data_IF_599291104540
#
_entry.id   IF_599291104540
#
_cell.length_a   1.000
_cell.length_b   1.000
_cell.length_c   1.000
_cell.angle_alpha   90.00
_cell.angle_beta   90.00
_cell.angle_gamma   90.00
#
_symmetry.space_group_name_H-M   'P 1'
#
loop_
_entity.id
_entity.type
_entity.pdbx_description
1 polymer ?
#
# COMPACT_ATOMS: atom_id res chain seq x y z
N UNK A 1 7.96 14.97 -12.91
CA UNK A 1 8.42 14.71 -11.75
C UNK A 1 7.40 15.50 -10.50
N UNK A 2 7.04 16.72 -10.72
CA UNK A 2 6.08 16.85 -9.78
C UNK A 2 4.94 16.63 -9.37
N UNK A 3 4.39 16.25 -10.59
CA UNK A 3 3.17 15.16 -10.75
C UNK A 3 3.21 13.69 -10.32
N UNK A 4 3.94 13.03 -10.63
CA UNK A 4 4.49 11.86 -9.58
C UNK A 4 4.33 11.59 -8.42
N UNK A 5 5.09 13.27 -7.68
CA UNK A 5 5.63 12.93 -6.34
C UNK A 5 3.93 13.31 -5.21
N UNK A 6 3.07 14.75 -6.13
CA UNK A 6 2.01 14.67 -5.49
C UNK A 6 1.13 13.23 -5.66
N UNK A 7 0.95 12.46 -6.97
CA UNK A 7 0.53 11.18 -6.45
C UNK A 7 0.69 10.67 -5.46
N UNK A 8 1.85 10.22 -5.53
CA UNK A 8 2.89 9.12 -4.69
C UNK A 8 2.09 9.93 -3.25
N UNK A 9 2.20 11.16 -2.84
CA UNK A 9 1.85 11.60 -1.79
C UNK A 9 0.26 11.73 -1.59
N UNK A 10 -0.36 11.91 -2.54
CA UNK A 10 -2.17 12.19 -2.30
C UNK A 10 -2.61 10.23 -1.74
N UNK A 11 -1.92 9.52 -2.58
CA UNK A 11 -2.12 8.18 -2.12
C UNK A 11 -1.96 7.70 -0.75
N UNK A 12 -0.61 8.12 -0.16
CA UNK A 12 0.26 8.06 1.19
C UNK A 12 -0.47 8.49 2.02
N UNK A 13 -1.41 9.67 2.13
CA UNK A 13 -2.16 10.46 2.40
C UNK A 13 -3.29 9.81 2.83
N UNK A 14 -4.01 9.46 1.95
CA UNK A 14 -5.26 8.88 2.20
C UNK A 14 -5.03 7.35 3.36
N UNK A 15 -6.18 8.24 4.88
CA UNK A 15 -6.28 7.06 5.48
C UNK A 15 -7.79 6.39 4.96
N UNK A 16 -8.12 5.15 4.73
CA UNK A 16 -9.04 4.21 5.41
C UNK A 16 -8.98 2.94 5.85
N UNK A 17 -9.55 3.05 6.68
CA UNK A 17 -9.77 1.96 7.30
C UNK A 17 -11.11 0.24 7.31
N UNK A 18 -10.75 -0.36 7.00
CA UNK A 18 -11.79 -1.58 7.27
C UNK A 18 -11.97 -2.39 5.93
N UNK A 19 -11.31 -1.91 5.03
CA UNK A 19 -11.71 -2.53 3.46
C UNK A 19 -10.20 -2.37 3.14
N UNK A 20 -10.02 -3.05 1.47
CA UNK A 20 -9.18 -3.29 1.35
C UNK A 20 -9.25 -2.43 -0.18
N UNK A 21 -8.39 -1.79 -0.65
CA UNK A 21 -7.65 -0.86 -1.70
C UNK A 21 -6.54 -0.96 -2.61
N UNK A 22 -6.84 -0.53 -4.05
CA UNK A 22 -5.44 -0.28 -4.88
C UNK A 22 -4.64 0.43 -4.60
N UNK A 23 -4.67 1.27 -3.36
CA UNK A 23 -3.83 1.94 -3.31
C UNK A 23 -2.03 1.67 -3.39
N UNK A 24 -2.00 -0.01 -2.22
CA UNK A 24 -0.54 -0.49 -2.42
C UNK A 24 -0.35 -1.15 -3.88
N UNK A 25 -1.05 -1.27 -4.94
CA UNK A 25 -0.99 -1.60 -6.12
C UNK A 25 -0.48 -0.23 -7.24
N UNK A 26 -1.31 0.63 -7.35
CA UNK A 26 -1.00 1.94 -7.59
C UNK A 26 0.69 2.86 -7.13
N UNK A 27 1.06 2.55 -5.54
CA UNK A 27 2.25 3.04 -5.65
C UNK A 27 3.05 1.99 -6.23
N UNK A 28 3.22 0.89 -6.69
CA UNK A 28 3.90 0.28 -7.26
C UNK A 28 3.77 0.23 -9.16
N UNK A 29 3.15 1.46 -9.32
CA UNK A 29 2.94 1.31 -10.93
C UNK A 29 3.67 2.72 -10.82
N UNK A 30 3.41 3.57 -9.95
CA UNK A 30 4.39 5.06 -9.43
C UNK A 30 6.10 5.00 -9.30
N UNK A 31 6.29 3.61 -8.74
CA UNK A 31 7.53 3.03 -8.81
C UNK A 31 7.83 3.08 -9.90
N UNK A 32 7.69 2.05 -10.95
CA UNK A 32 7.93 1.83 -12.18
C UNK A 32 8.85 2.64 -12.91
N UNK A 33 9.97 2.51 -13.28
CA UNK A 33 10.71 3.14 -14.20
C UNK A 33 10.28 3.33 -15.41
N UNK A 34 9.48 2.41 -16.01
CA UNK A 34 8.97 2.27 -17.17
C UNK A 34 7.57 2.84 -17.36
N UNK A 35 6.78 2.86 -16.14
CA UNK A 35 5.93 4.01 -15.82
C UNK A 35 6.51 5.54 -15.85
N UNK A 36 7.12 5.57 -15.53
CA UNK A 36 8.07 6.94 -15.44
C UNK A 36 8.39 7.50 -16.27
N UNK A 37 8.69 6.73 -17.21
CA UNK A 37 9.24 7.37 -18.69
C UNK A 37 8.12 7.68 -19.36
N UNK A 38 7.48 7.30 -19.06
CA UNK A 38 6.00 7.78 -19.95
C UNK A 38 5.85 7.03 -21.27
N UNK A 39 6.54 5.91 -21.59
CA UNK A 39 6.59 4.89 -22.18
C UNK A 39 5.94 3.72 -22.33
N UNK A 40 4.70 4.00 -22.42
CA UNK A 40 3.74 2.45 -21.84
C UNK A 40 2.68 2.64 -23.02
N UNK A 41 2.18 1.36 -23.44
CA UNK A 41 0.97 1.01 -23.83
C UNK A 41 -0.07 0.33 -22.99
N UNK A 42 -1.16 0.05 -23.33
CA UNK A 42 -2.38 -0.63 -23.12
C UNK A 42 -1.78 -1.85 -22.63
N UNK A 43 -0.78 -2.89 -23.08
CA UNK A 43 -0.06 -3.95 -22.40
C UNK A 43 0.40 -3.84 -21.12
N UNK A 44 0.95 -2.90 -20.77
CA UNK A 44 1.89 -2.42 -19.59
C UNK A 44 1.80 -3.13 -18.13
N UNK A 45 0.55 -3.56 -17.87
CA UNK A 45 -0.42 -4.06 -16.85
C UNK A 45 0.54 -5.31 -16.74
N UNK A 46 -0.11 -6.17 -17.95
CA UNK A 46 -0.23 -7.40 -18.48
C UNK A 46 1.36 -7.99 -18.87
N UNK A 47 2.28 -7.31 -19.28
CA UNK A 47 3.66 -7.39 -19.20
C UNK A 47 4.76 -7.45 -18.20
N UNK A 48 3.98 -6.26 -16.54
CA UNK A 48 4.66 -6.05 -15.42
C UNK A 48 3.97 -6.96 -14.01
N UNK A 49 4.07 -8.44 -14.27
CA UNK A 49 3.23 -8.76 -13.26
C UNK A 49 3.75 -8.87 -11.65
N UNK A 50 4.97 -8.18 -11.65
CA UNK A 50 5.65 -7.61 -10.39
C UNK A 50 5.19 -6.49 -10.05
N UNK A 51 4.24 -6.07 -10.87
CA UNK A 51 3.43 -4.88 -10.21
C UNK A 51 2.35 -5.32 -8.68
N UNK A 52 2.11 -6.63 -8.58
CA UNK A 52 1.56 -7.09 -7.53
C UNK A 52 1.79 -7.61 -6.55
N UNK A 53 3.57 -7.41 -6.35
CA UNK A 53 4.02 -7.87 -5.64
C UNK A 53 4.77 -7.07 -4.55
N UNK A 54 3.65 -6.32 -3.79
CA UNK A 54 3.95 -5.86 -2.87
C UNK A 54 3.40 -5.93 -1.21
N UNK A 55 4.20 -5.51 -0.52
CA UNK A 55 3.46 -5.88 0.97
C UNK A 55 2.39 -5.22 1.50
N UNK A 56 1.81 -5.84 1.72
CA UNK A 56 0.44 -5.33 2.42
C UNK A 56 0.59 -4.81 4.33
N UNK A 57 0.94 -3.79 4.63
CA UNK A 57 1.27 -3.01 5.85
C UNK A 57 0.13 -3.78 6.94
N UNK A 58 0.94 -4.60 7.73
CA UNK A 58 0.39 -5.37 8.81
C UNK A 58 -0.71 -4.33 9.74
N UNK A 59 -2.03 -5.07 9.76
CA UNK A 59 -3.19 -3.66 9.94
C UNK A 59 -2.58 -3.42 11.51
N UNK A 60 -2.48 -2.29 11.63
CA UNK A 60 -2.22 -1.43 13.48
C UNK A 60 -3.51 -1.98 14.35
N UNK A 61 -4.40 -2.29 13.63
CA UNK A 61 -5.50 -2.70 14.71
C UNK A 61 -5.14 -4.08 15.11
N UNK A 62 -4.54 -5.20 14.73
CA UNK A 62 -4.53 -6.66 15.16
C UNK A 62 -3.01 -6.46 15.72
N UNK A 63 -2.52 -5.41 15.54
CA UNK A 63 -1.18 -5.15 16.65
C UNK A 63 -1.72 -4.83 17.88
N UNK A 64 -2.71 -3.44 18.05
CA UNK A 64 -3.40 -2.87 19.12
C UNK A 64 -4.05 -3.97 19.71
N UNK A 65 -4.95 -5.05 19.22
CA UNK A 65 -5.61 -6.13 19.93
C UNK A 65 -4.39 -7.26 20.32
N UNK A 66 -3.73 -7.30 19.43
CA UNK A 66 -2.54 -8.26 20.29
C UNK A 66 -1.61 -7.77 21.77
N UNK A 67 -1.36 -6.45 21.73
CA UNK A 67 -0.89 -5.59 22.70
C UNK A 67 -1.93 -5.61 23.84
N UNK A 68 -3.17 -5.42 23.33
CA UNK A 68 -4.53 -5.32 24.28
C UNK A 68 -4.84 -6.90 25.51
N UNK A 69 -4.93 -7.63 24.25
CA UNK A 69 -4.20 -9.11 24.87
C UNK A 69 -3.55 -9.28 25.79
N UNK A 70 -2.38 -8.85 25.48
CA UNK A 70 -0.92 -9.65 26.16
C UNK A 70 -1.58 -8.51 27.60
N UNK A 71 -1.76 -7.19 27.37
CA UNK A 71 -2.33 -6.50 28.66
C UNK A 71 -2.90 -6.92 29.81
N UNK A 72 -4.17 -7.36 29.05
CA UNK A 72 -5.04 -8.09 29.49
C UNK A 72 -4.67 -9.54 30.34
N UNK A 73 -4.17 -9.93 29.86
CA UNK A 73 -3.88 -11.57 30.53
C UNK A 73 -3.09 -10.97 31.47
N UNK A 74 -1.86 -10.43 31.43
CA UNK A 74 -1.04 -10.17 32.03
C UNK A 74 -1.52 -9.37 33.63
N UNK A 75 -2.28 -8.80 33.51
CA UNK A 75 -3.16 -7.82 34.38
C UNK A 75 -4.54 -8.87 35.57
N UNK A 76 -4.09 -9.88 34.85
CA UNK A 76 -5.30 -10.97 35.02
C UNK A 76 -7.10 -10.57 34.63
N UNK A 77 -7.09 -10.25 33.76
CA UNK A 77 -8.55 -10.08 32.82
C UNK A 77 -8.64 -11.22 32.04
#
# INVERSE_FOLDING_TARGET
DQVLRRSRRALEDIRLFGLKTTIPYQLEILKSAHFQSGKFDTSFVESHPELINYSVHRSSRHLAAALGAAVAAHMGL
#
